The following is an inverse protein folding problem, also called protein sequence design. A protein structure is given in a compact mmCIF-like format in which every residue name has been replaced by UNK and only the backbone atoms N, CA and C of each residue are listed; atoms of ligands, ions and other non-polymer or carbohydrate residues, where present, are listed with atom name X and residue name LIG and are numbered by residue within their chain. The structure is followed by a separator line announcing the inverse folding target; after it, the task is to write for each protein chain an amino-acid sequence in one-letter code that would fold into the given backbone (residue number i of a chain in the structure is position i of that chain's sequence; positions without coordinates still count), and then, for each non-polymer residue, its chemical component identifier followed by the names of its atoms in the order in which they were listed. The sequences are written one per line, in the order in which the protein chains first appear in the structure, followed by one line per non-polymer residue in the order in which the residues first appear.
data_IF_376091540140
#
_entry.id   IF_376091540140
#
_cell.length_a   1.000
_cell.length_b   1.000
_cell.length_c   1.000
_cell.angle_alpha   90.00
_cell.angle_beta   90.00
_cell.angle_gamma   90.00
#
_symmetry.space_group_name_H-M   'P 1'
#
loop_
_entity.id
_entity.type
_entity.pdbx_description
1 polymer ?
#
# COMPACT_ATOMS: atom_id res chain seq x y z
N UNK A 1 -13.62 5.29 2.14
CA UNK A 1 -11.90 5.97 1.03
C UNK A 1 -11.09 4.04 0.31
N UNK A 2 -10.92 4.56 -0.46
CA UNK A 2 -10.02 3.37 -0.48
C UNK A 2 -8.83 2.87 -0.21
N UNK A 3 -8.63 1.52 0.66
CA UNK A 3 -7.23 0.91 0.82
C UNK A 3 -6.67 -0.22 -0.02
N UNK A 4 -5.22 0.03 0.75
CA UNK A 4 -4.52 -1.35 0.22
C UNK A 4 -4.07 -2.08 1.33
N UNK A 5 -3.93 -3.66 1.32
CA UNK A 5 -3.58 -4.67 2.39
C UNK A 5 -2.04 -5.25 1.93
N UNK A 6 -0.90 -4.32 2.73
CA UNK A 6 0.43 -4.93 2.43
C UNK A 6 1.25 -6.20 3.78
N UNK A 7 1.69 -6.78 3.26
CA UNK A 7 2.45 -7.30 4.13
C UNK A 7 3.46 -7.12 5.09
N UNK A 8 3.80 -7.26 6.31
CA UNK A 8 4.48 -6.89 7.64
C UNK A 8 6.20 -6.95 7.00
N UNK A 9 6.89 -6.31 7.06
CA UNK A 9 6.94 -4.85 7.30
C UNK A 9 7.18 -3.72 6.40
N UNK A 10 6.16 -4.23 5.29
CA UNK A 10 6.27 -3.09 4.18
C UNK A 10 5.45 -2.08 4.03
N UNK A 11 4.24 -1.76 5.05
CA UNK A 11 3.53 -0.83 5.17
C UNK A 11 4.19 0.38 5.87
N UNK A 12 5.06 -0.18 7.45
CA UNK A 12 5.73 0.54 8.05
C UNK A 12 6.99 0.88 7.41
N UNK A 13 7.36 0.36 6.33
CA UNK A 13 8.95 0.55 5.05
C UNK A 13 7.73 2.16 4.72
N UNK A 14 7.01 1.77 4.04
CA UNK A 14 6.41 3.11 3.41
C UNK A 14 5.92 4.23 4.17
N UNK A 15 5.24 4.26 5.65
CA UNK A 15 5.23 5.10 6.56
C UNK A 15 6.54 5.31 6.46
N UNK A 16 7.65 4.96 6.89
CA UNK A 16 8.89 5.38 7.01
C UNK A 16 9.34 6.38 5.85
N UNK A 17 9.11 6.31 4.59
CA UNK A 17 9.40 6.50 3.49
C UNK A 17 10.84 5.72 2.84
N UNK A 18 10.98 4.73 3.79
CA UNK A 18 12.39 3.97 3.19
C UNK A 18 11.70 3.09 1.76
N UNK A 19 10.61 2.75 1.65
CA UNK A 19 9.71 2.26 0.31
C UNK A 19 8.77 3.29 0.16
N UNK A 20 9.35 3.57 -1.72
CA UNK A 20 8.89 4.42 -2.43
C UNK A 20 7.94 3.87 -3.80
N UNK A 21 8.65 2.74 -3.82
CA UNK A 21 7.45 2.08 -4.82
C UNK A 21 6.86 0.56 -4.29
N UNK A 22 5.35 0.59 -4.43
CA UNK A 22 4.95 -0.55 -4.42
C UNK A 22 4.96 -1.39 -5.92
N UNK A 23 5.33 -2.79 -5.44
CA UNK A 23 5.49 -3.49 -6.57
C UNK A 23 3.49 -4.73 -6.70
N UNK A 24 3.06 -4.70 -8.04
CA UNK A 24 1.99 -5.66 -8.17
C UNK A 24 2.21 -5.95 -10.19
N UNK A 25 1.09 -6.72 -9.89
CA UNK A 25 1.10 -7.79 -11.15
C UNK A 25 -0.17 -6.58 -12.00
N UNK A 26 -0.69 -5.97 -11.78
CA UNK A 26 -1.84 -5.37 -12.21
C UNK A 26 -2.02 -3.47 -12.07
N UNK A 27 -2.88 -3.14 -12.79
CA UNK A 27 -2.84 -1.25 -12.55
C UNK A 27 -3.99 -1.25 -11.73
N UNK A 28 -3.55 -0.05 -10.78
CA UNK A 28 -4.22 0.31 -10.01
C UNK A 28 -5.72 0.79 -10.21
N UNK A 29 -6.54 0.91 -10.20
CA UNK A 29 -7.82 1.95 -10.58
C UNK A 29 -8.39 3.33 -9.29
N UNK A 30 -7.17 3.90 -9.57
CA UNK A 30 -6.97 5.12 -8.58
C UNK A 30 -6.09 6.34 -9.86
N UNK A 31 -7.60 7.66 -9.19
CA UNK A 31 -6.44 9.04 -9.93
C UNK A 31 -5.71 9.21 -9.39
N UNK A 32 -4.72 9.95 -9.72
CA UNK A 32 -3.16 9.85 -9.47
C UNK A 32 -3.28 11.23 -7.82
N UNK A 33 -4.38 11.55 -8.16
CA UNK A 33 -4.30 12.44 -6.81
C UNK A 33 -5.89 11.84 -5.93
N UNK A 34 -6.00 10.37 -5.94
CA UNK A 34 -6.60 9.80 -4.98
C UNK A 34 -5.96 9.67 -3.84
N UNK A 35 -6.54 9.49 -2.89
CA UNK A 35 -5.93 9.34 -1.32
C UNK A 35 -5.99 7.75 -1.45
N UNK A 36 -4.59 6.72 -1.10
CA UNK A 36 -4.81 5.34 -0.40
C UNK A 36 -4.42 5.29 0.99
N UNK A 37 -5.15 4.71 1.45
CA UNK A 37 -5.17 4.22 3.10
C UNK A 37 -3.85 2.75 3.03
N UNK A 38 -3.12 2.88 3.51
CA UNK A 38 -2.10 1.57 3.61
C UNK A 38 -2.25 1.05 4.69
N UNK A 39 -2.79 -0.39 4.77
CA UNK A 39 -3.14 -1.25 6.08
C UNK A 39 -2.22 -2.48 6.14
N UNK A 40 -1.61 -2.08 6.80
CA UNK A 40 -0.21 -3.36 7.28
C UNK A 40 -0.79 -4.46 8.04
N UNK A 41 -0.89 -5.52 7.45
CA UNK A 41 -1.59 -6.86 7.74
C UNK A 41 0.13 -7.72 7.76
N UNK A 42 -0.37 -9.09 8.89
CA UNK A 42 0.52 -10.22 9.37
C UNK A 42 0.90 -11.32 7.96
N UNK A 43 0.18 -11.48 6.97
CA UNK A 43 -0.55 -12.73 6.52
C UNK A 43 -0.93 -11.96 4.86
N UNK A 44 -0.01 -13.06 3.70
CA UNK A 44 -0.69 -12.94 2.43
C UNK A 44 -2.23 -12.92 2.29
N UNK A 45 -2.90 -12.10 1.33
CA UNK A 45 -4.36 -12.28 1.25
C UNK A 45 -4.17 -13.13 -0.31
N UNK A 46 -4.45 -13.97 -0.51
CA UNK A 46 -4.37 -15.16 -1.88
C UNK A 46 -5.71 -15.00 -2.60
N UNK A 47 -6.99 -15.16 -1.61
CA UNK A 47 -7.97 -15.79 -2.23
C UNK A 47 -9.53 -14.15 -2.20
N UNK A 48 -9.74 -14.53 -3.58
CA UNK A 48 -11.17 -13.53 -3.59
C UNK A 48 -11.73 -13.73 -2.05
N UNK A 49 -11.91 -12.13 -1.27
CA UNK A 49 -12.94 -12.55 0.29
C UNK A 49 -11.81 -13.02 1.06
N UNK A 50 -10.70 -13.07 1.06
CA UNK A 50 -9.80 -13.17 2.14
C UNK A 50 -9.30 -11.43 2.72
N UNK A 51 -9.48 -11.56 4.14
CA UNK A 51 -9.40 -10.88 4.47
C UNK A 51 -8.52 -11.15 6.28
N UNK A 52 -8.06 -10.02 6.84
CA UNK A 52 -7.82 -9.97 8.22
C UNK A 52 -8.48 -8.86 9.48
N UNK A 53 -8.71 -9.00 9.62
CA UNK A 53 -9.41 -7.78 10.88
C UNK A 53 -8.06 -7.42 11.87
N UNK A 54 -7.01 -7.88 12.19
CA UNK A 54 -6.45 -7.25 12.52
C UNK A 54 -5.26 -6.28 11.68
N UNK A 55 -5.32 -5.89 10.78
CA UNK A 55 -5.01 -5.18 9.79
C UNK A 55 -4.91 -3.67 10.81
N UNK A 56 -3.13 -3.05 10.13
CA UNK A 56 -3.39 -1.45 10.73
C UNK A 56 -3.02 -0.57 9.94
N UNK A 57 -4.08 0.35 10.31
CA UNK A 57 -3.89 1.55 9.16
C UNK A 57 -2.04 2.23 9.70
N UNK A 58 -1.31 2.49 8.63
CA UNK A 58 0.01 2.88 9.43
C UNK A 58 0.45 3.98 7.79
N UNK A 59 -0.42 4.31 7.15
CA UNK A 59 -0.23 5.72 6.11
C UNK A 59 -0.88 5.48 5.13
N UNK A 60 -1.62 6.89 4.74
CA UNK A 60 -2.24 7.45 3.58
C UNK A 60 -1.28 7.93 2.68
N UNK A 61 -1.50 7.61 1.28
CA UNK A 61 -0.22 7.87 -0.01
C UNK A 61 -1.21 8.28 -1.11
N UNK A 62 -0.51 8.62 -1.85
CA UNK A 62 -0.71 8.16 -3.53
C UNK A 62 -0.25 8.07 -4.56
N UNK A 63 -0.64 7.16 -5.58
CA UNK A 63 -0.28 6.67 -6.60
C UNK A 63 -0.07 7.54 -7.81
N UNK A 64 1.10 8.24 -7.80
CA UNK A 64 1.13 9.12 -8.64
C UNK A 64 1.91 8.52 -10.24
N UNK A 65 1.93 7.48 -10.62
CA UNK A 65 2.65 7.19 -11.44
C UNK A 65 2.27 5.39 -11.64
N UNK A 66 1.95 4.41 -12.49
CA UNK A 66 2.48 3.09 -12.64
C UNK A 66 3.30 3.25 -14.48
N UNK A 67 4.66 2.20 -14.00
CA UNK A 67 5.46 2.22 -14.97
C UNK A 67 5.98 0.67 -14.94
N UNK A 68 6.29 0.34 -15.69
CA UNK A 68 7.24 -1.54 -15.51
C UNK A 68 8.36 -1.49 -14.36
N UNK A 69 8.16 -2.41 -13.55
CA UNK A 69 9.43 -2.53 -12.61
C UNK A 69 10.27 -2.95 -13.23
N UNK A 70 11.18 -2.18 -12.74
CA UNK A 70 12.76 -2.49 -13.68
C UNK A 70 13.88 -2.78 -12.79
N UNK A 71 15.14 -3.43 -12.94
CA UNK A 71 16.07 -4.25 -11.85
C UNK A 71 16.46 -3.01 -10.85
N UNK A 72 16.82 -2.35 -11.52
CA UNK A 72 17.28 -0.87 -10.74
C UNK A 72 16.34 -0.23 -9.83
N UNK A 73 14.67 -0.71 -9.77
CA UNK A 73 13.93 -0.44 -8.47
C UNK A 73 13.63 -1.21 -7.13
N UNK A 74 14.60 -1.94 -7.30
CA UNK A 74 15.12 -3.00 -6.15
C UNK A 74 15.07 -2.71 -5.04
N UNK A 75 15.74 -1.60 -4.91
CA UNK A 75 16.23 -0.92 -3.49
C UNK A 75 14.78 -0.27 -3.39
N UNK A 76 14.17 0.90 -4.42
CA UNK A 76 13.45 1.46 -3.51
C UNK A 76 11.85 0.92 -3.43
N UNK A 77 11.91 -0.29 -4.10
CA UNK A 77 10.76 -1.23 -3.43
C UNK A 77 10.30 -1.96 -2.28
N UNK A 78 11.99 -2.13 -1.67
CA UNK A 78 12.83 -2.61 -0.31
C UNK A 78 12.27 -5.14 -0.55
N UNK A 79 12.35 -4.75 -2.47
CA UNK A 79 12.14 -6.04 -2.79
C UNK A 79 13.10 -6.63 -2.71
N UNK A 80 12.42 -8.38 -2.55
CA UNK A 80 13.99 -9.52 -2.78
C UNK A 80 14.07 -10.04 -3.41
N UNK A 81 13.03 -10.19 -4.74
CA UNK A 81 12.88 -10.63 -6.12
C UNK A 81 12.25 -9.68 -6.94
N UNK A 82 12.76 -9.98 -8.08
CA UNK A 82 12.91 -9.43 -9.13
C UNK A 82 12.26 -10.46 -10.41
N UNK A 83 11.03 -9.76 -11.50
CA UNK A 83 10.44 -10.63 -12.69
C UNK A 83 9.90 -9.34 -13.75
N UNK A 84 10.42 -9.67 -14.70
CA UNK A 84 9.45 -9.08 -16.04
C UNK A 84 8.29 -8.70 -16.43
N UNK A 85 7.84 -8.05 -16.16
CA UNK A 85 6.22 -7.87 -16.65
C UNK A 85 5.33 -7.23 -15.35
N UNK A 86 6.18 -6.97 -13.92
CA UNK A 86 5.43 -6.22 -12.92
C UNK A 86 5.69 -4.99 -13.25
N UNK A 87 4.89 -4.30 -12.37
CA UNK A 87 4.21 -3.01 -12.14
C UNK A 87 5.20 -2.06 -11.21
N UNK A 88 5.98 -1.25 -11.13
CA UNK A 88 6.05 -0.07 -9.85
C UNK A 88 5.19 0.69 -9.95
N UNK A 89 4.51 1.12 -8.74
CA UNK A 89 3.57 1.97 -8.53
C UNK A 89 4.30 2.95 -7.73
N UNK A 90 4.47 4.20 -8.24
CA UNK A 90 5.30 4.92 -7.56
C UNK A 90 4.38 5.85 -6.37
N UNK A 91 4.63 5.41 -5.29
CA UNK A 91 4.24 6.16 -4.08
C UNK A 91 4.32 7.86 -3.58
N UNK A 92 3.69 8.77 -3.13
CA UNK A 92 4.12 9.95 -3.29
C UNK A 92 2.87 10.42 -1.84
N UNK A 93 3.05 11.91 -1.52
CA UNK A 93 2.41 12.05 -0.33
C UNK A 93 2.20 11.41 0.51
N UNK A 94 3.13 10.93 1.15
CA UNK A 94 3.81 9.67 2.57
C UNK A 94 3.12 10.75 3.45
N UNK A 95 1.62 10.29 3.95
CA UNK A 95 1.50 10.93 5.10
C UNK A 95 1.27 10.00 6.16
N UNK A 96 2.24 9.60 7.59
CA UNK A 96 2.21 8.55 8.29
C UNK A 96 1.24 8.90 9.61
N UNK A 97 0.48 7.60 9.57
CA UNK A 97 -0.26 7.07 10.70
C UNK A 97 0.68 7.25 12.34
N UNK A 98 0.31 8.33 13.15
CA UNK A 98 0.96 8.51 14.18
C UNK A 98 0.22 7.34 15.40
N UNK A 99 -0.85 6.94 15.07
CA UNK A 99 -1.80 6.49 16.02
C UNK A 99 -2.10 4.88 15.45
N UNK A 100 -2.37 4.03 15.62
CA UNK A 100 -1.74 2.79 15.04
C UNK A 100 -3.46 2.78 15.05
N UNK A 101 -4.40 2.33 13.72
CA UNK A 101 -5.79 2.30 13.87
C UNK A 101 -5.84 1.05 13.34
N UNK A 102 -6.92 0.03 14.53
CA UNK A 102 -6.79 -1.46 13.80
C UNK A 102 -7.97 -1.03 12.86
N UNK A 103 -8.18 -2.10 11.34
CA UNK A 103 -9.10 -1.64 10.57
C UNK A 103 -8.67 -3.08 9.42
N UNK A 104 -9.73 -3.60 8.79
CA UNK A 104 -9.28 -5.16 7.99
C UNK A 104 -8.69 -4.56 7.15
N UNK A 105 -7.76 -5.70 6.82
CA UNK A 105 -7.30 -5.69 5.61
C UNK A 105 -7.82 -6.71 4.93
N UNK A 106 -7.85 -6.72 3.45
CA UNK A 106 -8.78 -7.65 2.39
C UNK A 106 -7.79 -7.43 1.01
N UNK A 107 -8.13 -8.51 0.45
CA UNK A 107 -7.05 -8.60 -0.62
C UNK A 107 -8.01 -7.22 -1.83
N UNK A 108 -6.42 -6.88 -2.86
CA UNK A 108 -7.07 -5.91 -3.94
C UNK A 108 -6.99 -4.57 -3.30
N UNK A 109 -7.49 -3.54 -3.82
CA UNK A 109 -7.88 -2.36 -3.92
C UNK A 109 -9.42 -2.64 -2.94
N UNK A 110 -9.58 -1.87 -1.78
CA UNK A 110 -10.95 -2.08 -1.42
C UNK A 110 -11.74 -0.81 -0.31
N UNK A 111 -12.79 -0.33 -0.45
CA UNK A 111 -13.10 0.67 0.72
C UNK A 111 -13.40 0.42 1.75
N UNK A 112 -13.08 0.82 2.78
CA UNK A 112 -13.00 1.61 4.25
C UNK A 112 -13.54 3.15 4.35
N UNK A 113 -13.95 2.13 5.31
CA UNK A 113 -14.60 3.86 6.48
C UNK A 113 -13.62 4.32 7.58
N UNK A 114 -12.48 4.91 6.85
CA UNK A 114 -11.43 5.28 7.82
C UNK A 114 -11.83 7.06 7.95
N UNK A 115 -11.98 7.38 9.16
CA UNK A 115 -11.98 8.62 9.66
C UNK A 115 -10.80 9.54 9.93
N UNK A 116 -9.80 10.01 8.92
CA UNK A 116 -8.71 10.71 9.67
C UNK A 116 -8.84 11.13 10.82
N UNK A 117 -8.46 11.15 11.52
CA UNK A 117 -8.30 11.80 13.20
C UNK A 117 -7.82 13.64 13.30
N UNK A 118 -7.68 13.98 12.00
CA UNK A 118 -6.97 15.24 11.52
C UNK A 118 -7.55 15.94 10.99
N UNK A 119 -8.61 15.52 10.11
CA UNK A 119 -9.71 16.88 9.30
C UNK A 119 -10.78 17.21 10.19
N UNK A 120 -10.24 18.42 11.00
CA UNK A 120 -11.32 19.25 11.04
C UNK A 120 -11.20 20.69 10.26
#
# INVERSE_FOLDING_TARGET
MKALSIVRPSGGRIASGEKTLEVRRWHPDLDPTEDLLIVENERFLHADGDEDEDGIAVAIVRVNAVRPFILADMQAACASYFEDGWLAWELSDVRPIKHPVTIRAARGIYEVDFLHPGRR
#
